data_IF_250544569975
#
_entry.id   IF_250544569975
#
_cell.length_a   1.000
_cell.length_b   1.000
_cell.length_c   1.000
_cell.angle_alpha   90.00
_cell.angle_beta   90.00
_cell.angle_gamma   90.00
#
_symmetry.space_group_name_H-M   'P 1'
#
loop_
_entity.id
_entity.type
_entity.pdbx_description
1 polymer ?
#
# COMPACT_ATOMS: atom_id res chain seq x y z
N UNK A 1 -10.79 8.95 -8.31
CA UNK A 1 -10.93 7.23 -7.41
C UNK A 1 -11.31 6.12 -8.20
N UNK A 2 -10.44 5.45 -7.38
CA UNK A 2 -10.83 4.21 -8.39
C UNK A 2 -11.29 3.22 -7.21
N UNK A 3 -12.47 2.41 -8.08
CA UNK A 3 -13.48 1.57 -6.87
C UNK A 3 -12.48 0.49 -6.28
N UNK A 4 -12.74 -0.42 -5.46
CA UNK A 4 -11.79 -1.85 -5.14
C UNK A 4 -11.22 -2.78 -6.71
N UNK A 5 -12.72 -3.12 -7.29
CA UNK A 5 -13.16 -3.85 -8.06
C UNK A 5 -12.13 -3.55 -9.29
N UNK A 6 -11.33 -2.67 -9.18
CA UNK A 6 -10.72 -1.57 -10.53
C UNK A 6 -8.92 -1.90 -10.23
N UNK A 7 -8.48 -2.19 -8.75
CA UNK A 7 -7.44 -2.14 -8.05
C UNK A 7 -7.25 -3.64 -8.54
N UNK A 8 -5.58 -3.19 -9.22
CA UNK A 8 -4.97 -4.63 -9.05
C UNK A 8 -3.68 -5.13 -8.12
N UNK A 9 -3.04 -5.91 -7.76
CA UNK A 9 -2.36 -5.87 -6.71
C UNK A 9 -0.87 -5.65 -7.97
N UNK A 10 0.17 -5.34 -7.40
CA UNK A 10 1.41 -4.96 -8.13
C UNK A 10 2.76 -4.92 -7.12
N UNK A 11 3.96 -5.51 -7.81
CA UNK A 11 5.01 -5.72 -7.23
C UNK A 11 5.93 -4.62 -7.66
N UNK A 12 6.47 -3.29 -7.11
CA UNK A 12 7.64 -2.92 -6.95
C UNK A 12 8.75 -3.40 -7.99
N UNK A 13 9.70 -4.32 -7.24
CA UNK A 13 10.47 -5.03 -7.86
C UNK A 13 9.29 -6.51 -8.31
N UNK A 14 9.41 -6.43 -10.13
CA UNK A 14 8.75 -7.24 -10.06
C UNK A 14 9.16 -9.04 -10.16
N UNK A 15 8.07 -9.96 -9.92
CA UNK A 15 9.07 -11.40 -9.25
C UNK A 15 9.05 -12.02 -10.26
N UNK A 16 9.28 -11.60 -11.97
CA UNK A 16 10.39 -12.34 -12.75
C UNK A 16 11.79 -11.34 -12.59
N UNK A 17 12.18 -10.52 -11.66
CA UNK A 17 13.65 -9.98 -11.50
C UNK A 17 14.07 -10.43 -10.09
N UNK A 18 13.01 -11.35 -9.09
CA UNK A 18 13.62 -11.86 -8.04
C UNK A 18 13.62 -10.74 -6.90
N UNK A 19 11.73 -9.91 -7.41
CA UNK A 19 10.92 -9.51 -6.44
C UNK A 19 10.06 -10.30 -5.32
N UNK A 20 10.09 -10.28 -4.02
CA UNK A 20 9.81 -11.34 -2.95
C UNK A 20 8.18 -10.65 -2.88
N UNK A 21 7.42 -11.59 -2.47
CA UNK A 21 5.82 -11.52 -2.36
C UNK A 21 5.87 -11.00 -0.67
N UNK A 22 5.98 -9.36 -0.56
CA UNK A 22 5.89 -9.28 0.78
C UNK A 22 5.49 -8.01 0.59
N UNK A 23 5.09 -7.60 1.92
CA UNK A 23 4.17 -6.19 2.19
C UNK A 23 5.09 -4.92 1.50
N UNK A 24 6.22 -4.81 1.56
CA UNK A 24 7.26 -3.89 1.16
C UNK A 24 7.38 -3.76 -0.14
N UNK A 25 6.97 -4.73 -0.69
CA UNK A 25 7.20 -5.07 -2.12
C UNK A 25 5.80 -4.76 -3.35
N UNK A 26 4.97 -4.76 -2.43
CA UNK A 26 3.52 -5.11 -2.56
C UNK A 26 2.55 -3.83 -2.64
N UNK A 27 2.14 -3.70 -3.40
CA UNK A 27 0.84 -2.30 -3.79
C UNK A 27 -0.28 -2.41 -4.65
N UNK A 28 -1.33 -0.94 -4.53
CA UNK A 28 -2.49 -1.19 -5.19
C UNK A 28 -2.37 -0.16 -6.36
N UNK A 29 -2.69 -1.17 -7.61
CA UNK A 29 -2.08 -0.29 -9.09
C UNK A 29 -3.79 -0.09 -9.29
N UNK A 30 -4.18 0.69 -10.48
CA UNK A 30 -5.43 0.40 -11.69
C UNK A 30 -4.25 -0.48 -12.57
N UNK A 31 -5.68 -1.47 -13.16
CA UNK A 31 -5.20 -1.86 -14.46
C UNK A 31 -4.19 -1.03 -15.45
N UNK A 32 -4.29 -0.36 -15.95
CA UNK A 32 -3.76 0.92 -17.05
C UNK A 32 -2.59 1.12 -16.19
N UNK A 33 -1.87 1.45 -15.19
CA UNK A 33 -0.69 1.38 -14.88
C UNK A 33 0.44 -0.03 -14.57
N UNK A 34 -0.43 -0.91 -13.66
CA UNK A 34 0.30 -2.06 -13.91
C UNK A 34 0.76 -3.08 -15.10
N UNK A 35 -0.43 -2.43 -16.12
CA UNK A 35 -0.19 -3.31 -17.19
C UNK A 35 1.26 -2.75 -18.24
N UNK A 36 1.63 -1.44 -18.24
CA UNK A 36 2.41 -0.58 -18.55
C UNK A 36 4.11 -0.44 -17.83
N UNK A 37 3.37 -1.21 -16.37
CA UNK A 37 4.40 -1.08 -15.38
C UNK A 37 5.12 -2.58 -15.69
N UNK A 38 4.08 -3.46 -16.34
CA UNK A 38 4.77 -4.76 -16.57
C UNK A 38 5.79 -5.60 -15.51
N UNK A 39 7.49 -6.14 -16.35
CA UNK A 39 7.92 -6.34 -15.60
C UNK A 39 9.30 -5.19 -15.86
N UNK A 40 8.87 -3.99 -15.82
CA UNK A 40 10.22 -2.72 -15.40
C UNK A 40 9.59 -2.78 -14.16
N UNK A 41 10.87 -1.85 -13.85
CA UNK A 41 11.07 -1.01 -12.33
C UNK A 41 10.56 0.19 -12.79
N UNK A 42 10.33 1.30 -11.45
CA UNK A 42 10.11 2.20 -11.52
C UNK A 42 10.58 3.36 -12.16
N UNK A 43 11.55 2.82 -11.70
CA UNK A 43 12.83 3.74 -12.36
C UNK A 43 13.38 3.71 -14.15
N UNK A 44 12.80 2.96 -14.30
CA UNK A 44 13.02 2.63 -16.13
C UNK A 44 11.92 3.19 -16.69
N UNK A 45 11.03 3.44 -16.22
CA UNK A 45 9.83 3.86 -16.79
C UNK A 45 9.14 5.89 -16.60
N UNK A 46 10.25 6.35 -15.54
CA UNK A 46 10.10 7.53 -14.79
C UNK A 46 8.80 7.04 -14.00
N UNK A 47 8.12 6.15 -13.11
CA UNK A 47 7.22 6.12 -12.55
C UNK A 47 7.38 6.37 -11.16
N UNK A 48 6.50 7.10 -10.09
CA UNK A 48 6.54 6.82 -8.83
C UNK A 48 5.61 6.44 -7.93
N UNK A 49 5.78 6.25 -6.64
CA UNK A 49 5.01 5.39 -5.98
C UNK A 49 4.14 6.64 -5.32
N UNK A 50 2.60 6.22 -5.03
CA UNK A 50 1.76 7.39 -4.86
C UNK A 50 2.26 6.88 -3.30
N UNK A 51 1.91 6.00 -2.57
CA UNK A 51 2.74 5.61 -1.51
C UNK A 51 3.21 4.89 -0.97
N UNK A 52 4.26 4.73 -0.13
CA UNK A 52 5.27 3.74 0.14
C UNK A 52 4.61 2.71 1.23
N UNK A 53 4.67 1.18 0.54
CA UNK A 53 3.98 0.15 0.76
C UNK A 53 5.02 -0.03 2.42
N UNK A 54 4.74 -0.23 3.44
CA UNK A 54 4.51 -1.09 4.74
C UNK A 54 3.34 -1.79 5.00
N UNK A 55 4.35 -2.87 6.52
CA UNK A 55 3.43 -3.48 6.80
C UNK A 55 2.99 -3.18 8.34
N UNK A 56 1.24 -3.21 8.19
CA UNK A 56 0.62 -2.66 9.12
C UNK A 56 0.87 -3.53 10.36
N UNK A 57 1.13 -2.86 11.81
CA UNK A 57 0.99 -3.57 12.66
C UNK A 57 -0.65 -3.74 12.95
N UNK A 58 -1.08 -4.66 14.21
CA UNK A 58 -2.76 -4.63 14.66
C UNK A 58 -3.15 -3.51 14.77
N UNK A 59 -2.79 -2.16 15.24
CA UNK A 59 -3.42 -1.50 15.17
C UNK A 59 -4.19 -0.49 14.25
N UNK A 60 -2.59 -0.45 13.34
CA UNK A 60 -2.51 0.24 12.06
C UNK A 60 -3.43 -0.11 11.16
N UNK A 61 -3.77 -1.33 11.72
CA UNK A 61 -4.78 -2.71 10.19
C UNK A 61 -5.89 -2.86 10.78
N UNK A 62 -6.47 -2.53 11.90
CA UNK A 62 -8.03 -2.43 12.59
C UNK A 62 -8.31 -0.57 12.33
N UNK A 63 -7.33 0.52 12.29
CA UNK A 63 -7.18 1.44 11.72
C UNK A 63 -7.86 1.53 10.01
N UNK A 64 -7.00 0.76 9.22
CA UNK A 64 -6.79 0.63 8.14
C UNK A 64 -8.74 -0.01 7.68
N UNK A 65 -8.88 -1.24 7.83
CA UNK A 65 -9.81 -1.76 7.64
C UNK A 65 -11.40 -1.18 7.81
N UNK A 66 -11.12 -0.53 9.39
CA UNK A 66 -12.69 0.57 9.76
C UNK A 66 -12.58 1.75 10.04
N UNK A 67 -11.63 2.30 8.90
CA UNK A 67 -11.61 3.97 9.13
C UNK A 67 -12.68 5.01 8.54
N UNK A 68 -13.49 4.06 8.18
CA UNK A 68 -14.88 4.78 7.89
C UNK A 68 -15.86 5.04 9.30
N UNK A 69 -15.31 3.63 10.51
CA UNK A 69 -16.15 3.37 11.11
C UNK A 69 -16.04 3.50 13.41
N UNK A 70 -14.64 4.33 12.69
CA UNK A 70 -14.12 4.51 13.92
C UNK A 70 -14.28 6.29 14.12
N UNK A 71 -14.72 5.94 15.71
CA UNK A 71 -14.65 7.18 16.11
C UNK A 71 -13.72 8.04 16.70
N UNK A 72 -13.14 9.00 16.86
CA UNK A 72 -12.37 10.02 16.88
C UNK A 72 -11.22 9.46 18.31
N UNK A 73 -12.24 9.04 19.23
CA UNK A 73 -11.44 8.97 20.61
C UNK A 73 -10.32 7.51 20.41
N UNK A 74 -11.42 6.70 19.73
CA UNK A 74 -11.04 5.42 19.07
C UNK A 74 -9.51 5.05 18.63
N UNK A 75 -9.44 6.24 17.18
CA UNK A 75 -8.45 6.56 16.68
C UNK A 75 -7.07 7.08 17.08
N UNK A 76 -7.25 7.91 18.16
CA UNK A 76 -6.81 8.77 19.16
C UNK A 76 -5.93 7.31 20.15
N UNK A 77 -6.42 6.53 20.70
CA UNK A 77 -5.91 5.51 21.40
C UNK A 77 -5.38 4.79 20.33
N UNK A 78 -5.96 4.14 19.44
CA UNK A 78 -5.06 3.36 18.23
C UNK A 78 -3.30 4.16 17.80
N UNK A 79 -3.77 4.81 17.06
CA UNK A 79 -2.46 6.34 17.20
C UNK A 79 -1.31 6.10 17.39
N UNK A 80 -1.65 6.35 19.11
CA UNK A 80 -0.58 5.81 20.28
C UNK A 80 0.22 4.62 19.89
N UNK A 81 -0.62 3.16 19.35
CA UNK A 81 0.59 2.13 19.10
C UNK A 81 0.83 2.06 17.44
N UNK A 82 0.75 3.14 16.52
CA UNK A 82 1.30 3.53 15.52
C UNK A 82 2.52 2.96 15.33
N UNK A 83 3.24 2.56 14.23
CA UNK A 83 4.65 2.36 14.01
C UNK A 83 5.10 3.68 13.54
N UNK A 84 6.19 3.72 13.58
CA UNK A 84 7.17 4.81 12.83
C UNK A 84 6.88 5.25 11.39
N UNK A 85 7.14 4.21 10.81
CA UNK A 85 6.75 3.68 9.27
C UNK A 85 5.19 3.93 8.58
N UNK A 86 4.08 4.34 9.64
CA UNK A 86 2.68 4.22 9.15
C UNK A 86 2.68 5.42 8.38
N UNK A 87 1.46 4.87 7.42
CA UNK A 87 0.74 6.02 6.65
C UNK A 87 0.53 7.03 7.07
N UNK A 88 0.04 7.39 8.31
CA UNK A 88 -0.99 8.08 9.15
C UNK A 88 -0.03 9.12 9.76
N UNK A 89 1.16 8.96 9.68
CA UNK A 89 1.87 9.41 10.75
C UNK A 89 2.92 10.53 9.55
#
# INVERSE_FOLDING_TARGET
QFSSGQLTRDHIVPTSRGGDDKWENVVAACRRCNQHKANYLLEELSMELVALPYRPNNAEYLALINSRRILGDQMEFLRSQFSKNSRWL
#
